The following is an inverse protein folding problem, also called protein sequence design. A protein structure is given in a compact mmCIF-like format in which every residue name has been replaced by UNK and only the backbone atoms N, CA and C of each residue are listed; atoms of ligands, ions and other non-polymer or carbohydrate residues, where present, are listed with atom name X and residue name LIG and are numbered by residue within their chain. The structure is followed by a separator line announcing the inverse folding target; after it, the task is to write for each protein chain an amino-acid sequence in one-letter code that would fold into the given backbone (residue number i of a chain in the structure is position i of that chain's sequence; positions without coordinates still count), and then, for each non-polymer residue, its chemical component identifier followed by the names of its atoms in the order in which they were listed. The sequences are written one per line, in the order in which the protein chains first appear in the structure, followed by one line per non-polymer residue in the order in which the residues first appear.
data_IF_136552733641
#
_entry.id   IF_136552733641
#
_cell.length_a   1.000
_cell.length_b   1.000
_cell.length_c   1.000
_cell.angle_alpha   90.00
_cell.angle_beta   90.00
_cell.angle_gamma   90.00
#
_symmetry.space_group_name_H-M   'P 1'
#
loop_
_entity.id
_entity.type
_entity.pdbx_description
1 polymer ?
#
# COMPACT_ATOMS: atom_id res chain seq x y z
N UNK A 1 -66.75 4.32 29.10
CA UNK A 1 -65.74 4.68 29.38
C UNK A 1 -64.58 3.40 29.62
N UNK A 2 -63.43 2.96 28.92
CA UNK A 2 -62.22 3.91 28.79
C UNK A 2 -61.61 3.94 29.61
N UNK A 3 -60.34 4.00 30.42
CA UNK A 3 -59.39 4.11 29.42
C UNK A 3 -58.44 3.20 29.75
N UNK A 4 -57.54 2.69 28.36
CA UNK A 4 -56.04 1.57 28.52
C UNK A 4 -55.47 2.78 29.58
N UNK A 5 -54.16 2.00 30.24
CA UNK A 5 -52.92 2.65 30.84
C UNK A 5 -51.73 1.99 30.35
N UNK A 6 -50.82 2.74 29.01
CA UNK A 6 -50.01 1.97 28.33
C UNK A 6 -48.61 2.04 28.80
N UNK A 7 -47.88 0.63 28.80
CA UNK A 7 -46.10 0.80 30.11
C UNK A 7 -45.50 1.26 28.39
N UNK A 8 -45.08 2.99 29.18
CA UNK A 8 -44.01 3.17 27.84
C UNK A 8 -42.69 2.55 28.42
N UNK A 9 -42.60 1.62 27.75
CA UNK A 9 -40.51 1.30 27.19
C UNK A 9 -39.77 2.39 27.15
N UNK A 10 -39.59 2.93 28.08
CA UNK A 10 -38.04 4.20 27.98
C UNK A 10 -36.88 3.11 27.05
N UNK A 11 -37.21 3.32 25.53
CA UNK A 11 -36.01 3.37 24.65
C UNK A 11 -34.96 4.54 25.25
N UNK A 12 -33.72 4.16 25.64
CA UNK A 12 -32.62 5.18 25.67
C UNK A 12 -31.90 5.05 24.81
N UNK A 13 -32.16 6.59 23.82
CA UNK A 13 -31.72 6.29 22.36
C UNK A 13 -30.08 6.26 22.92
N UNK A 14 -29.65 5.58 22.38
CA UNK A 14 -27.75 5.65 22.24
C UNK A 14 -27.50 6.70 21.78
N UNK A 15 -26.71 7.66 22.64
CA UNK A 15 -26.46 8.94 21.85
C UNK A 15 -25.25 7.88 21.16
N UNK A 16 -24.74 8.63 19.36
CA UNK A 16 -23.65 7.81 19.18
C UNK A 16 -22.59 9.29 19.93
N UNK A 17 -21.97 8.18 20.37
CA UNK A 17 -20.34 8.97 21.12
C UNK A 17 -19.45 9.33 19.82
N UNK A 18 -18.78 10.72 20.86
CA UNK A 18 -18.20 11.75 19.74
C UNK A 18 -17.37 10.76 18.54
N UNK A 19 -17.68 11.19 17.21
CA UNK A 19 -16.86 10.85 16.58
C UNK A 19 -15.81 11.84 16.93
N UNK A 20 -14.56 11.13 16.88
CA UNK A 20 -13.26 11.99 16.75
C UNK A 20 -12.78 12.57 16.10
N UNK A 21 -13.96 13.09 15.11
CA UNK A 21 -13.01 14.36 14.31
C UNK A 21 -11.70 15.06 14.93
N UNK A 22 -10.51 14.64 13.58
CA UNK A 22 -9.45 15.10 14.33
C UNK A 22 -9.15 16.43 13.64
N UNK A 23 -8.81 17.35 14.37
CA UNK A 23 -8.42 18.64 13.99
C UNK A 23 -7.66 19.12 13.03
N UNK A 24 -6.97 17.80 13.07
CA UNK A 24 -5.15 18.12 12.05
C UNK A 24 -5.74 17.48 10.47
N UNK A 25 -5.66 18.36 9.93
CA UNK A 25 -4.91 18.26 8.18
C UNK A 25 -3.98 17.62 7.66
N UNK A 26 -4.18 16.55 6.83
CA UNK A 26 -2.58 16.07 6.18
C UNK A 26 -2.69 16.73 5.13
N UNK A 27 -1.71 17.51 4.23
CA UNK A 27 -1.55 17.80 2.55
C UNK A 27 -0.46 16.99 2.50
N UNK A 28 -1.51 15.84 1.95
CA UNK A 28 -0.29 14.89 0.66
C UNK A 28 0.40 15.52 -0.38
N UNK A 29 1.43 15.21 -1.05
CA UNK A 29 1.65 15.74 -2.34
C UNK A 29 1.29 14.82 -3.29
N UNK A 30 0.46 14.66 -4.36
CA UNK A 30 -0.01 14.38 -5.73
C UNK A 30 0.88 12.90 -5.61
N UNK A 31 2.49 13.44 -5.45
CA UNK A 31 3.08 11.90 -6.14
C UNK A 31 3.25 10.92 -4.76
N UNK A 32 2.64 11.65 -3.99
CA UNK A 32 2.79 10.28 -2.70
C UNK A 32 1.24 9.91 -2.05
N UNK A 33 0.44 10.30 -2.91
CA UNK A 33 -0.81 10.02 -2.62
C UNK A 33 -1.64 8.50 -3.09
N UNK A 34 -2.34 7.90 -2.70
CA UNK A 34 -2.90 6.35 -3.31
C UNK A 34 -1.58 5.22 -2.24
N UNK A 35 -1.39 4.17 -3.25
CA UNK A 35 -0.91 3.32 -2.59
C UNK A 35 0.22 2.12 -3.68
N UNK A 36 1.51 2.29 -2.98
CA UNK A 36 2.42 1.47 -3.64
C UNK A 36 2.87 0.14 -2.97
N UNK A 37 3.96 -0.39 -3.83
CA UNK A 37 3.83 -1.89 -3.75
C UNK A 37 5.20 -1.95 -4.29
N UNK A 38 6.12 -3.12 -3.88
CA UNK A 38 7.02 -3.81 -4.60
C UNK A 38 6.40 -5.08 -5.01
N UNK A 39 6.47 -5.38 -6.73
CA UNK A 39 6.17 -6.76 -6.87
C UNK A 39 7.58 -7.42 -7.69
N UNK A 40 7.50 -8.79 -7.07
CA UNK A 40 9.00 -9.51 -7.28
C UNK A 40 7.97 -10.69 -8.57
N UNK A 41 8.60 -11.05 -10.08
CA UNK A 41 8.45 -11.96 -10.52
C UNK A 41 9.81 -12.84 -11.04
N UNK A 42 8.95 -13.94 -10.56
CA UNK A 42 10.43 -14.85 -11.14
C UNK A 42 9.68 -15.31 -12.71
N UNK A 43 10.37 -14.94 -13.97
CA UNK A 43 9.89 -15.37 -15.24
C UNK A 43 10.47 -16.79 -15.77
N UNK A 44 9.98 -18.22 -16.26
CA UNK A 44 11.00 -18.44 -17.04
C UNK A 44 10.40 -18.52 -18.20
N UNK A 45 11.02 -18.44 -19.62
CA UNK A 45 10.70 -18.21 -20.83
C UNK A 45 9.85 -16.83 -21.02
N UNK A 46 8.50 -17.07 -21.20
CA UNK A 46 7.20 -16.14 -21.19
C UNK A 46 6.71 -16.01 -20.10
N UNK A 47 6.57 -17.48 -19.29
CA UNK A 47 5.62 -17.79 -18.13
C UNK A 47 6.14 -17.01 -16.60
N UNK A 48 5.50 -16.48 -15.93
CA UNK A 48 5.61 -16.42 -14.57
C UNK A 48 5.75 -17.67 -13.49
N UNK A 49 6.37 -17.54 -13.02
CA UNK A 49 6.78 -19.63 -12.40
C UNK A 49 6.32 -18.86 -10.67
N UNK A 50 6.74 -17.53 -10.37
CA UNK A 50 6.12 -16.87 -8.97
C UNK A 50 6.27 -15.68 -9.09
N UNK A 51 5.23 -15.07 -8.56
CA UNK A 51 4.86 -13.68 -8.07
C UNK A 51 4.95 -13.62 -6.77
N UNK A 52 5.57 -12.67 -5.81
CA UNK A 52 5.45 -11.80 -4.66
C UNK A 52 4.85 -10.27 -4.33
N UNK A 53 4.70 -9.84 -3.25
CA UNK A 53 3.93 -8.35 -3.56
C UNK A 53 4.48 -8.29 -1.99
N UNK A 54 5.77 -7.15 -2.46
CA UNK A 54 6.04 -6.61 -0.28
C UNK A 54 5.30 -4.95 -0.77
N UNK A 55 4.55 -4.68 0.50
CA UNK A 55 4.07 -3.66 0.85
C UNK A 55 4.58 -3.47 2.31
N UNK A 56 5.18 -1.99 3.12
CA UNK A 56 5.07 -2.09 4.62
C UNK A 56 3.72 -1.95 4.99
N UNK A 57 2.87 -1.86 4.99
CA UNK A 57 1.51 -2.23 5.58
C UNK A 57 1.23 -3.50 5.97
N UNK A 58 1.86 -4.42 5.79
CA UNK A 58 1.39 -5.63 6.13
C UNK A 58 1.49 -5.82 7.96
N UNK A 59 1.87 -5.28 8.44
CA UNK A 59 2.09 -4.82 10.05
C UNK A 59 1.19 -4.25 10.75
N UNK A 60 0.92 -3.39 10.15
CA UNK A 60 -0.09 -2.06 10.65
C UNK A 60 -1.85 -2.60 11.02
N UNK A 61 -1.93 -3.47 11.75
CA UNK A 61 -2.96 -3.84 12.55
C UNK A 61 -3.00 -2.98 13.98
N UNK A 62 -2.75 -1.37 13.50
CA UNK A 62 -2.32 -0.34 14.66
C UNK A 62 -3.81 0.48 14.51
N UNK A 63 -4.47 -0.06 15.54
CA UNK A 63 -5.51 1.41 16.12
C UNK A 63 -6.60 1.32 15.19
N UNK A 64 -7.89 0.46 15.96
CA UNK A 64 -8.83 0.77 15.37
C UNK A 64 -9.75 2.36 15.68
N UNK A 65 -8.94 3.18 16.49
CA UNK A 65 -9.25 4.32 16.70
C UNK A 65 -8.19 5.26 15.99
N UNK A 66 -7.48 5.19 14.85
CA UNK A 66 -6.67 6.12 14.16
C UNK A 66 -7.75 6.36 13.15
N UNK A 67 -7.19 8.06 13.45
CA UNK A 67 -8.08 8.93 12.50
C UNK A 67 -7.69 9.58 11.38
N UNK A 68 -8.38 9.83 10.42
CA UNK A 68 -8.41 9.93 8.99
C UNK A 68 -7.21 10.45 8.70
N UNK A 69 -6.29 11.39 9.28
CA UNK A 69 -5.17 11.79 9.15
C UNK A 69 -3.95 10.97 9.59
N UNK A 70 -4.06 10.27 10.31
CA UNK A 70 -2.91 9.08 10.44
C UNK A 70 -3.11 8.29 9.01
N UNK A 71 -4.29 7.66 8.60
CA UNK A 71 -4.14 6.54 7.74
C UNK A 71 -3.58 7.44 6.50
N UNK A 72 -3.96 8.47 6.02
CA UNK A 72 -3.64 9.42 5.32
C UNK A 72 -2.05 9.56 5.25
N UNK A 73 -0.94 9.46 6.26
CA UNK A 73 0.48 9.55 7.01
C UNK A 73 0.48 8.54 6.34
N UNK A 74 0.00 7.08 7.18
CA UNK A 74 0.21 5.82 6.84
C UNK A 74 0.59 5.15 4.85
N UNK A 75 -0.45 5.72 4.31
CA UNK A 75 -0.51 5.62 2.98
C UNK A 75 0.71 6.28 2.09
N UNK A 76 0.73 7.73 3.12
CA UNK A 76 2.21 8.38 2.31
C UNK A 76 3.46 7.46 2.46
N UNK A 77 3.65 7.40 3.58
CA UNK A 77 4.69 6.75 3.86
C UNK A 77 5.41 5.40 3.38
N UNK A 78 4.17 4.45 3.09
CA UNK A 78 4.11 3.41 2.48
C UNK A 78 4.66 3.81 0.92
N UNK A 79 4.38 4.43 0.16
CA UNK A 79 4.51 5.53 -0.85
C UNK A 79 6.08 5.80 -1.06
N UNK A 80 6.35 6.46 0.31
CA UNK A 80 7.56 6.84 0.10
C UNK A 80 8.78 5.75 0.04
N UNK A 81 8.58 4.70 1.04
CA UNK A 81 8.94 3.81 1.18
C UNK A 81 9.15 2.70 0.09
N UNK A 82 8.50 2.67 -0.66
CA UNK A 82 8.65 1.62 -1.87
C UNK A 82 9.36 2.09 -2.92
N UNK A 83 9.03 3.99 -3.22
CA UNK A 83 9.97 4.05 -3.82
C UNK A 83 11.69 4.70 -3.31
N UNK A 84 11.78 4.74 -2.09
CA UNK A 84 13.40 5.02 -1.80
C UNK A 84 13.66 2.98 -1.97
N UNK A 85 12.78 1.89 -1.21
CA UNK A 85 13.47 1.10 -1.43
C UNK A 85 13.72 0.68 -3.28
N UNK A 86 12.95 0.91 -4.04
CA UNK A 86 12.94 0.40 -5.64
C UNK A 86 14.24 1.30 -6.08
N UNK A 87 14.26 2.98 -5.62
CA UNK A 87 15.97 3.29 -6.13
C UNK A 87 16.87 3.30 -5.80
N UNK A 88 16.85 2.23 -4.53
CA UNK A 88 18.31 1.75 -3.72
C UNK A 88 18.87 0.08 -4.77
N UNK A 89 17.32 -0.37 -4.51
CA UNK A 89 17.95 -1.57 -5.45
C UNK A 89 18.07 -1.45 -6.86
N UNK A 90 17.18 -0.57 -7.93
CA UNK A 90 17.73 0.30 -8.94
C UNK A 90 19.53 0.42 -8.98
N UNK A 91 19.92 1.38 -7.61
CA UNK A 91 21.44 1.78 -7.91
C UNK A 91 22.18 0.13 -7.94
N UNK A 92 21.87 -0.44 -6.84
CA UNK A 92 22.53 -1.83 -7.08
C UNK A 92 22.87 -2.56 -7.99
N UNK A 93 21.39 -2.66 -8.38
CA UNK A 93 21.32 -3.27 -9.66
C UNK A 93 22.25 -2.61 -10.80
N UNK A 94 22.35 -1.95 -11.28
CA UNK A 94 23.34 -1.40 -12.14
C UNK A 94 25.10 -1.44 -11.78
N UNK A 95 25.16 -0.98 -10.28
CA UNK A 95 26.23 -1.18 -9.59
C UNK A 95 27.48 -2.75 -9.83
N UNK A 96 26.31 -3.93 -9.63
CA UNK A 96 26.65 -5.01 -9.11
C UNK A 96 27.35 -5.40 -10.71
N UNK A 97 28.35 -6.33 -10.61
CA UNK A 97 28.88 -6.85 -12.04
C UNK A 97 28.46 -8.49 -12.10
N UNK A 98 27.59 -8.33 -13.41
CA UNK A 98 27.09 -9.68 -13.39
C UNK A 98 27.65 -10.08 -14.94
N UNK A 99 27.57 -11.20 -15.04
CA UNK A 99 28.21 -11.77 -16.44
C UNK A 99 26.68 -11.61 -17.85
N UNK A 100 25.53 -10.89 -16.97
CA UNK A 100 24.48 -10.41 -18.33
C UNK A 100 24.48 -9.45 -17.07
N UNK A 101 24.45 -7.97 -17.66
CA UNK A 101 24.04 -7.07 -16.91
C UNK A 101 22.43 -7.07 -16.34
N UNK A 102 22.52 -6.13 -15.66
CA UNK A 102 20.54 -5.95 -14.98
C UNK A 102 20.42 -4.76 -15.69
N UNK A 103 19.08 -4.87 -16.33
CA UNK A 103 18.34 -3.54 -16.60
C UNK A 103 17.42 -2.98 -15.66
N UNK A 104 17.84 -1.75 -16.05
CA UNK A 104 16.59 -0.92 -15.08
C UNK A 104 16.15 -0.29 -16.32
N UNK A 105 14.76 -0.03 -16.07
CA UNK A 105 14.05 0.69 -17.14
C UNK A 105 12.85 0.89 -16.39
N UNK A 106 12.32 2.32 -16.12
CA UNK A 106 11.23 2.94 -15.69
C UNK A 106 11.48 2.59 -13.99
N UNK A 107 10.00 1.75 -14.14
CA UNK A 107 9.54 1.30 -12.53
C UNK A 107 10.30 0.06 -12.64
N UNK A 108 10.77 -0.82 -13.65
CA UNK A 108 11.27 -2.13 -13.49
C UNK A 108 13.03 -2.45 -13.52
N UNK A 109 13.11 -3.79 -12.79
CA UNK A 109 14.67 -4.01 -12.78
C UNK A 109 14.44 -5.37 -13.02
N UNK A 110 15.18 -5.51 -14.15
CA UNK A 110 15.42 -6.95 -14.72
C UNK A 110 16.69 -7.49 -14.58
N UNK A 111 16.87 -8.46 -14.09
CA UNK A 111 18.03 -10.03 -13.79
C UNK A 111 18.08 -11.11 -14.45
N UNK A 112 18.75 -11.06 -15.22
CA UNK A 112 18.64 -12.86 -15.57
C UNK A 112 19.83 -13.84 -14.49
N UNK A 113 18.75 -14.55 -14.17
CA UNK A 113 19.47 -15.66 -13.06
C UNK A 113 19.77 -16.58 -13.60
N UNK A 114 19.52 -17.28 -14.33
CA UNK A 114 19.83 -18.59 -15.25
C UNK A 114 19.56 -18.55 -16.69
N UNK A 115 20.34 -18.89 -17.29
CA UNK A 115 19.58 -19.35 -19.03
C UNK A 115 17.81 -19.46 -19.18
N UNK A 116 17.06 -18.56 -19.87
CA UNK A 116 15.97 -18.68 -19.30
C UNK A 116 14.94 -18.25 -18.77
N UNK A 117 15.81 -17.80 -17.48
CA UNK A 117 14.91 -17.59 -16.19
C UNK A 117 15.12 -16.67 -15.62
N UNK A 118 14.33 -15.12 -15.82
CA UNK A 118 14.92 -13.95 -14.98
C UNK A 118 14.45 -13.55 -13.94
N UNK A 119 14.64 -12.49 -13.17
CA UNK A 119 13.81 -12.24 -11.60
C UNK A 119 13.27 -10.97 -12.46
N UNK A 120 12.57 -10.12 -12.08
CA UNK A 120 11.67 -8.70 -12.69
C UNK A 120 10.70 -8.41 -11.12
N UNK A 121 11.59 -6.92 -10.83
CA UNK A 121 11.36 -6.51 -9.82
C UNK A 121 10.84 -5.22 -10.52
N UNK A 122 9.27 -4.64 -10.00
CA UNK A 122 8.57 -4.05 -10.18
C UNK A 122 8.43 -2.80 -8.77
N UNK A 123 8.08 -1.73 -9.04
CA UNK A 123 7.58 -0.20 -8.59
C UNK A 123 6.07 -0.44 -8.69
N UNK A 124 5.19 -0.77 -8.13
CA UNK A 124 3.32 -0.39 -8.71
C UNK A 124 3.21 0.71 -7.64
N UNK A 125 2.66 1.32 -8.37
CA UNK A 125 1.98 2.35 -7.73
C UNK A 125 0.93 3.09 -8.21
N UNK A 126 -0.39 2.96 -7.61
CA UNK A 126 -2.00 3.18 -8.18
C UNK A 126 -2.53 4.20 -7.11
N UNK A 127 -3.41 5.22 -7.72
CA UNK A 127 -4.53 5.88 -7.19
C UNK A 127 -5.52 6.09 -7.94
N UNK A 128 -6.20 6.30 -6.57
CA UNK A 128 -7.98 5.39 -6.70
C UNK A 128 -8.40 6.34 -8.07
N UNK A 129 -7.91 7.08 -8.96
CA UNK A 129 -8.28 8.00 -10.19
C UNK A 129 -7.61 7.16 -11.45
N UNK A 130 -7.29 5.70 -11.18
CA UNK A 130 -6.96 5.19 -12.32
C UNK A 130 -7.97 4.19 -12.40
N UNK A 131 -9.63 4.72 -13.10
CA UNK A 131 -11.24 3.85 -12.82
C UNK A 131 -11.75 4.72 -14.46
#
# INVERSE_FOLDING_TARGET
GGAAGTVATTAGGAAPGPKINSALRVNVPTELQGVAFIKVITQKDQGDLCTATLNMMGSTQLCPQAGAWQQTLEFAQNVLFCKELFNQLAREAVQLQAPIPHVVVGNQIRATLLPGIQLIISLCHSTSSDS
#
